data_IF_810524981034
#
_entry.id   IF_810524981034
#
_cell.length_a   1.000
_cell.length_b   1.000
_cell.length_c   1.000
_cell.angle_alpha   90.00
_cell.angle_beta   90.00
_cell.angle_gamma   90.00
#
_symmetry.space_group_name_H-M   'P 1'
#
loop_
_entity.id
_entity.type
_entity.pdbx_description
1 polymer ?
#
# COMPACT_ATOMS: atom_id res chain seq x y z
N UNK A 1 -25.81 -46.80 -3.64
CA UNK A 1 -25.08 -45.85 -3.32
C UNK A 1 -23.74 -45.83 -3.03
N UNK A 2 -22.68 -45.91 -4.20
CA UNK A 2 -21.37 -45.99 -3.99
C UNK A 2 -20.95 -44.42 -3.85
N UNK A 3 -20.89 -44.16 -2.91
CA UNK A 3 -19.52 -42.96 -1.96
C UNK A 3 -18.45 -42.78 -3.20
N UNK A 4 -18.51 -42.24 -4.59
CA UNK A 4 -17.15 -41.61 -5.07
C UNK A 4 -16.52 -40.91 -3.85
N UNK A 5 -15.62 -41.54 -3.23
CA UNK A 5 -14.16 -40.31 -2.80
C UNK A 5 -13.24 -39.95 -3.65
N UNK A 6 -13.60 -38.87 -3.38
CA UNK A 6 -12.35 -38.28 -4.50
C UNK A 6 -11.50 -37.67 -3.22
N UNK A 7 -10.33 -38.94 -3.71
CA UNK A 7 -8.86 -38.56 -2.99
C UNK A 7 -8.04 -37.14 -3.06
N UNK A 8 -8.70 -36.01 -2.67
CA UNK A 8 -8.21 -34.59 -3.32
C UNK A 8 -6.91 -34.84 -1.82
N UNK A 9 -5.72 -34.57 -2.73
CA UNK A 9 -4.22 -34.82 -2.17
C UNK A 9 -4.04 -33.45 -2.12
N UNK A 10 -3.85 -32.76 -1.00
CA UNK A 10 -3.11 -31.23 -0.93
C UNK A 10 -1.94 -30.70 -2.15
N UNK A 11 -2.62 -30.35 -3.07
CA UNK A 11 -1.50 -30.03 -3.58
C UNK A 11 -0.59 -28.35 -2.99
N UNK A 12 0.41 -28.49 -2.49
CA UNK A 12 1.13 -28.12 -1.38
C UNK A 12 1.67 -27.03 -2.89
N UNK A 13 1.26 -25.55 -2.83
CA UNK A 13 1.85 -24.56 -4.13
C UNK A 13 2.72 -23.44 -3.11
N UNK A 14 4.05 -23.72 -3.40
CA UNK A 14 4.93 -22.35 -2.85
C UNK A 14 4.57 -21.52 -3.70
N UNK A 15 4.47 -20.10 -2.68
CA UNK A 15 4.24 -18.70 -3.76
C UNK A 15 6.01 -18.50 -4.26
N UNK A 16 5.96 -17.91 -5.41
CA UNK A 16 7.58 -17.03 -5.69
C UNK A 16 7.39 -15.88 -5.32
N UNK A 17 8.73 -15.88 -4.08
CA UNK A 17 8.84 -14.35 -3.58
C UNK A 17 9.76 -13.77 -4.73
N UNK A 18 8.91 -12.69 -4.94
CA UNK A 18 9.76 -11.56 -6.18
C UNK A 18 9.15 -10.01 -5.68
N UNK A 19 10.16 -9.12 -6.53
CA UNK A 19 9.76 -7.82 -6.46
C UNK A 19 8.73 -7.71 -7.25
N UNK A 20 8.09 -6.22 -7.03
CA UNK A 20 7.09 -5.84 -8.39
C UNK A 20 7.50 -5.77 -9.51
N UNK A 21 9.00 -4.83 -9.33
CA UNK A 21 9.71 -5.07 -10.67
C UNK A 21 10.24 -5.84 -11.57
N UNK A 22 10.43 -7.03 -11.01
CA UNK A 22 10.58 -8.01 -11.37
C UNK A 22 9.48 -9.04 -12.28
N UNK A 23 7.99 -8.47 -11.91
CA UNK A 23 6.83 -9.01 -12.49
C UNK A 23 7.12 -9.14 -13.78
N UNK A 24 6.91 -9.99 -14.63
CA UNK A 24 7.20 -10.25 -16.02
C UNK A 24 5.63 -10.63 -17.18
N UNK A 25 4.62 -11.00 -17.46
CA UNK A 25 3.73 -11.24 -17.64
C UNK A 25 4.07 -12.91 -18.26
N UNK A 26 4.90 -12.59 -19.83
CA UNK A 26 5.46 -14.31 -20.02
C UNK A 26 6.40 -15.08 -19.29
N UNK A 27 5.70 -15.23 -17.88
CA UNK A 27 6.81 -15.79 -17.01
C UNK A 27 6.13 -16.27 -15.76
N UNK A 28 4.96 -15.10 -15.10
CA UNK A 28 4.25 -15.07 -14.36
C UNK A 28 2.49 -15.27 -14.33
N UNK A 29 2.25 -15.36 -16.00
CA UNK A 29 0.77 -15.32 -16.20
C UNK A 29 0.07 -16.60 -15.38
N UNK A 30 -0.78 -16.75 -13.84
CA UNK A 30 -1.25 -17.95 -13.69
C UNK A 30 -0.58 -18.01 -12.39
N UNK A 31 0.73 -17.93 -12.19
CA UNK A 31 1.21 -18.02 -11.23
C UNK A 31 1.24 -17.45 -9.64
N UNK A 32 1.12 -18.31 -8.57
CA UNK A 32 1.04 -17.61 -7.49
C UNK A 32 2.29 -16.99 -7.05
N UNK A 33 2.34 -15.48 -7.00
CA UNK A 33 3.37 -14.78 -6.45
C UNK A 33 3.37 -14.03 -4.83
N UNK A 34 4.62 -13.37 -4.03
CA UNK A 34 4.53 -12.88 -3.11
C UNK A 34 5.49 -11.98 -3.00
N UNK A 35 4.64 -10.81 -2.39
CA UNK A 35 5.66 -9.51 -3.18
C UNK A 35 5.11 -8.35 -1.75
N UNK A 36 6.19 -8.05 -1.76
CA UNK A 36 5.70 -6.66 -0.61
C UNK A 36 5.22 -5.40 -1.64
N UNK A 37 4.39 -4.48 -0.88
CA UNK A 37 3.01 -3.57 -1.43
C UNK A 37 2.98 -2.52 -0.68
N UNK A 38 2.84 -1.40 -0.97
CA UNK A 38 1.97 -0.20 -0.53
C UNK A 38 0.60 -0.14 -1.17
N UNK A 39 -0.08 0.05 0.01
CA UNK A 39 -1.67 0.05 -1.05
C UNK A 39 -1.84 1.62 -0.91
N UNK A 40 -2.06 1.99 -2.35
CA UNK A 40 -2.20 3.61 -2.71
C UNK A 40 -3.49 3.66 -2.29
N UNK A 41 -4.07 3.06 -2.90
CA UNK A 41 -5.87 3.11 -3.30
C UNK A 41 -6.38 2.03 -2.82
N UNK A 42 -7.79 2.16 -2.31
CA UNK A 42 -8.83 1.38 -1.65
C UNK A 42 -10.11 2.05 -2.26
N UNK A 43 -10.58 1.27 -3.59
CA UNK A 43 -12.23 1.12 -4.24
C UNK A 43 -13.40 0.61 -3.34
N UNK A 44 -14.36 1.59 -3.81
CA UNK A 44 -15.93 1.10 -2.75
C UNK A 44 -15.66 -0.72 -3.16
N UNK A 45 -16.47 -0.86 -1.80
CA UNK A 45 -17.03 -2.99 -2.00
C UNK A 45 -18.04 -2.45 -2.88
N UNK A 46 -17.43 -4.03 -3.65
CA UNK A 46 -19.01 -4.33 -4.65
C UNK A 46 -18.93 -5.83 -4.46
N UNK A 47 -20.49 -6.00 -5.17
CA UNK A 47 -20.96 -7.59 -4.56
C UNK A 47 -21.05 -7.97 -6.21
N UNK A 48 -20.27 -9.09 -6.23
CA UNK A 48 -20.10 -9.70 -7.86
C UNK A 48 -20.87 -10.97 -7.50
N UNK A 49 -21.81 -11.27 -8.21
CA UNK A 49 -22.50 -12.27 -8.42
C UNK A 49 -21.87 -13.44 -8.95
N UNK A 50 -21.58 -14.92 -8.55
CA UNK A 50 -21.15 -16.26 -8.68
C UNK A 50 -22.02 -16.49 -9.61
N UNK A 51 -23.47 -17.09 -8.76
CA UNK A 51 -24.24 -17.81 -9.11
C UNK A 51 -25.01 -17.07 -9.23
N UNK A 52 -26.13 -17.44 -10.50
CA UNK A 52 -27.46 -16.54 -10.51
C UNK A 52 -28.48 -17.59 -11.51
N UNK A 53 -29.88 -17.09 -10.92
CA UNK A 53 -30.86 -18.28 -11.45
C UNK A 53 -31.24 -17.55 -12.14
N UNK A 54 -31.82 -18.24 -13.22
CA UNK A 54 -32.88 -17.45 -14.73
C UNK A 54 -33.76 -18.51 -15.30
N UNK A 55 -35.16 -17.96 -15.22
CA UNK A 55 -36.13 -19.07 -15.79
C UNK A 55 -36.38 -18.33 -17.29
N UNK A 56 -37.15 -19.62 -17.78
CA UNK A 56 -37.07 -19.46 -18.95
C UNK A 56 -38.78 -19.02 -19.13
N UNK A 57 -39.48 -18.25 -20.02
CA UNK A 57 -40.58 -17.60 -20.27
C UNK A 57 -41.54 -18.64 -20.69
N UNK A 58 -40.71 -19.27 -21.78
CA UNK A 58 -41.68 -20.26 -22.86
C UNK A 58 -41.90 -21.62 -22.27
N UNK A 59 -40.96 -22.19 -21.84
CA UNK A 59 -41.15 -23.69 -21.28
C UNK A 59 -40.78 -23.98 -19.66
N UNK A 60 -40.65 -22.61 -18.74
CA UNK A 60 -40.78 -22.18 -17.26
C UNK A 60 -39.87 -23.12 -17.26
N UNK A 61 -38.56 -23.71 -17.48
CA UNK A 61 -37.33 -24.17 -16.98
C UNK A 61 -36.49 -23.30 -16.02
N UNK A 62 -35.97 -23.53 -14.85
CA UNK A 62 -35.33 -22.51 -13.99
C UNK A 62 -33.89 -23.48 -14.44
N UNK A 63 -33.23 -22.65 -14.40
CA UNK A 63 -31.14 -22.64 -14.46
C UNK A 63 -30.36 -22.08 -13.92
N UNK A 64 -29.37 -22.76 -13.53
CA UNK A 64 -28.22 -21.57 -12.60
C UNK A 64 -27.04 -21.56 -13.54
N UNK A 65 -26.71 -20.17 -13.50
CA UNK A 65 -25.28 -20.53 -14.23
C UNK A 65 -24.22 -19.64 -13.21
N UNK A 66 -22.98 -19.65 -13.64
CA UNK A 66 -21.84 -18.95 -13.39
C UNK A 66 -22.08 -17.90 -13.82
N UNK A 67 -22.95 -17.12 -15.15
CA UNK A 67 -22.70 -16.16 -15.63
C UNK A 67 -23.73 -14.97 -14.98
N UNK A 68 -23.23 -13.99 -15.35
CA UNK A 68 -23.89 -12.58 -15.33
C UNK A 68 -25.55 -12.23 -16.37
N UNK A 69 -24.75 -13.15 -17.50
CA UNK A 69 -25.57 -12.98 -18.27
C UNK A 69 -26.17 -14.47 -19.02
N UNK A 70 -27.12 -14.73 -19.42
CA UNK A 70 -27.82 -15.75 -20.23
C UNK A 70 -27.85 -15.69 -21.15
N UNK A 71 -28.18 -16.22 -22.58
CA UNK A 71 -28.41 -16.08 -23.61
C UNK A 71 -29.33 -16.51 -24.10
N UNK A 72 -29.39 -17.58 -23.93
CA UNK A 72 -30.65 -18.71 -24.87
C UNK A 72 -30.97 -19.97 -23.66
N UNK A 73 -31.94 -20.36 -23.77
CA UNK A 73 -32.75 -21.43 -22.99
C UNK A 73 -31.64 -22.51 -23.18
N UNK A 74 -31.15 -23.22 -22.48
CA UNK A 74 -30.68 -24.55 -22.81
C UNK A 74 -31.76 -26.23 -23.23
N UNK A 75 -33.16 -25.91 -22.78
CA UNK A 75 -34.27 -26.97 -23.07
C UNK A 75 -35.12 -26.11 -24.04
N UNK A 76 -35.12 -25.18 -24.90
CA UNK A 76 -36.41 -24.73 -25.82
C UNK A 76 -35.73 -23.88 -26.78
N UNK A 77 -34.14 -23.27 -26.38
CA UNK A 77 -33.04 -22.64 -27.23
C UNK A 77 -34.17 -21.27 -27.28
N UNK A 78 -35.07 -20.70 -26.60
CA UNK A 78 -36.10 -19.48 -26.21
C UNK A 78 -34.66 -18.76 -25.81
N UNK A 79 -34.67 -17.21 -26.27
CA UNK A 79 -34.23 -16.00 -25.41
C UNK A 79 -34.87 -15.24 -25.03
N UNK A 80 -36.67 -15.52 -24.90
CA UNK A 80 -37.11 -15.43 -23.44
C UNK A 80 -36.95 -15.53 -22.17
N UNK A 81 -35.46 -15.01 -21.61
CA UNK A 81 -35.07 -15.43 -19.94
C UNK A 81 -35.35 -14.24 -19.21
N UNK A 82 -35.58 -14.99 -17.96
CA UNK A 82 -35.80 -13.31 -16.83
C UNK A 82 -34.83 -13.81 -15.69
N UNK A 83 -34.04 -13.30 -15.05
CA UNK A 83 -33.12 -13.38 -13.87
C UNK A 83 -34.01 -13.33 -12.91
N UNK A 84 -34.25 -14.55 -11.83
CA UNK A 84 -34.37 -14.78 -10.94
C UNK A 84 -33.66 -14.42 -9.63
N UNK A 85 -32.93 -13.87 -9.99
CA UNK A 85 -32.17 -13.41 -8.92
C UNK A 85 -30.93 -14.06 -8.63
N UNK A 86 -29.78 -13.23 -7.22
CA UNK A 86 -28.78 -14.07 -7.19
C UNK A 86 -28.91 -15.01 -5.97
N UNK A 87 -27.85 -16.19 -6.80
CA UNK A 87 -27.87 -17.28 -5.76
C UNK A 87 -26.99 -17.24 -4.61
N UNK A 88 -25.72 -16.89 -5.51
CA UNK A 88 -24.38 -16.63 -4.73
C UNK A 88 -23.57 -15.55 -5.25
N UNK A 89 -23.58 -15.28 -4.21
CA UNK A 89 -22.58 -13.94 -4.41
C UNK A 89 -21.53 -13.31 -2.92
N UNK A 90 -20.21 -12.92 -3.78
CA UNK A 90 -19.09 -12.38 -3.13
C UNK A 90 -18.73 -10.93 -3.38
N UNK A 91 -18.48 -10.72 -2.39
CA UNK A 91 -17.47 -9.34 -1.85
C UNK A 91 -16.90 -9.32 -2.49
N UNK A 92 -16.42 -8.26 -3.14
CA UNK A 92 -14.83 -7.82 -4.27
C UNK A 92 -14.57 -6.36 -4.08
N UNK A 93 -13.01 -6.32 -3.71
CA UNK A 93 -12.73 -5.33 -3.65
C UNK A 93 -11.44 -4.68 -4.33
N UNK A 94 -11.39 -3.55 -5.00
CA UNK A 94 -10.26 -3.37 -5.60
C UNK A 94 -9.44 -2.14 -4.85
N UNK A 95 -7.85 -2.74 -5.05
CA UNK A 95 -6.78 -2.20 -4.47
C UNK A 95 -5.37 -1.43 -5.48
N UNK A 96 -4.95 -0.64 -5.26
CA UNK A 96 -3.81 -0.28 -5.92
C UNK A 96 -2.79 -0.52 -5.26
N UNK A 97 -1.86 -1.38 -5.80
CA UNK A 97 -0.66 -1.49 -5.23
C UNK A 97 0.30 -1.08 -5.90
N UNK A 98 1.78 -0.62 -5.00
CA UNK A 98 2.71 0.07 -5.51
C UNK A 98 3.73 -0.72 -4.74
N UNK A 99 4.87 -0.51 -5.83
CA UNK A 99 6.20 -1.12 -5.14
C UNK A 99 6.72 -0.16 -3.88
N UNK A 100 7.12 -0.58 -2.81
CA UNK A 100 7.64 0.00 -1.87
C UNK A 100 9.01 0.93 -2.14
N UNK A 101 9.20 2.27 -1.66
CA UNK A 101 10.72 3.40 -2.23
C UNK A 101 11.43 2.11 -1.53
N UNK A 102 11.93 1.83 -0.64
CA UNK A 102 12.86 0.76 -0.60
C UNK A 102 13.23 -0.24 -1.60
N UNK A 103 12.52 -0.89 -2.28
CA UNK A 103 12.52 -1.76 -2.95
C UNK A 103 13.08 -1.46 -4.63
N UNK A 104 12.06 0.18 -5.03
CA UNK A 104 12.57 0.47 -6.59
C UNK A 104 13.63 0.45 -7.12
N UNK A 105 14.02 -0.05 -7.54
CA UNK A 105 15.01 0.06 -9.15
C UNK A 105 15.40 1.14 -9.40
N UNK A 106 14.23 2.05 -9.69
CA UNK A 106 14.43 3.61 -10.66
C UNK A 106 13.54 4.34 -9.97
N UNK A 107 13.55 5.93 -10.40
CA UNK A 107 12.59 6.73 -9.73
C UNK A 107 10.95 6.49 -10.05
N UNK A 108 11.21 5.56 -11.26
CA UNK A 108 9.21 5.06 -11.40
C UNK A 108 9.26 3.73 -10.33
N UNK A 109 8.25 3.56 -9.73
CA UNK A 109 7.43 2.46 -8.59
C UNK A 109 6.47 1.93 -9.92
N UNK A 110 6.22 0.76 -10.09
CA UNK A 110 5.62 -0.31 -10.64
C UNK A 110 4.29 0.18 -9.60
N UNK A 111 3.23 -0.12 -10.56
CA UNK A 111 1.59 0.04 -9.53
C UNK A 111 0.89 -0.99 -10.32
N UNK A 112 0.01 -2.28 -9.47
CA UNK A 112 -0.90 -3.38 -10.36
C UNK A 112 -2.08 -3.08 -9.74
N UNK A 113 -3.14 -3.41 -9.93
CA UNK A 113 -4.55 -3.42 -9.22
C UNK A 113 -4.72 -5.04 -8.52
N UNK A 114 -4.95 -4.80 -7.51
CA UNK A 114 -5.20 -6.03 -6.67
C UNK A 114 -6.63 -6.18 -6.28
N UNK A 115 -7.40 -7.30 -6.59
CA UNK A 115 -8.55 -7.58 -6.60
C UNK A 115 -8.58 -8.68 -4.70
N UNK A 116 -9.30 -8.15 -3.77
CA UNK A 116 -9.23 -8.48 -2.81
C UNK A 116 -11.32 -9.31 -2.34
N UNK A 117 -10.83 -10.39 -1.96
CA UNK A 117 -12.04 -11.13 -1.95
C UNK A 117 -12.79 -11.64 -0.53
N UNK A 118 -13.78 -11.73 -0.34
CA UNK A 118 -14.40 -12.10 0.83
C UNK A 118 -13.80 -11.66 2.53
N UNK A 119 -13.03 -12.31 3.07
CA UNK A 119 -12.74 -11.96 4.36
C UNK A 119 -11.74 -10.73 4.63
N UNK A 120 -11.01 -10.42 3.70
CA UNK A 120 -10.20 -9.21 3.15
C UNK A 120 -10.99 -8.14 3.33
N UNK A 121 -11.86 -8.05 2.72
CA UNK A 121 -12.87 -6.85 2.11
C UNK A 121 -13.00 -5.77 3.33
N UNK A 122 -12.49 -4.57 2.99
CA UNK A 122 -12.65 -3.59 4.25
C UNK A 122 -12.21 -3.70 5.38
N UNK A 123 -10.79 -4.85 4.94
CA UNK A 123 -10.30 -4.17 6.19
C UNK A 123 -8.31 -3.95 5.57
N UNK A 124 -8.48 -3.29 4.62
CA UNK A 124 -7.69 -2.82 4.25
C UNK A 124 -7.12 -1.16 4.27
N UNK A 125 -6.92 -0.84 4.38
CA UNK A 125 -6.43 1.03 4.01
C UNK A 125 -5.37 1.40 4.14
N UNK A 126 -5.69 2.87 3.05
CA UNK A 126 -4.62 3.13 2.34
C UNK A 126 -3.09 3.65 3.29
N UNK A 127 -2.57 3.19 2.67
CA UNK A 127 -0.92 3.68 3.45
C UNK A 127 -0.66 2.30 4.15
N UNK A 128 -1.41 1.45 4.29
CA UNK A 128 -0.93 -0.03 4.85
C UNK A 128 0.27 -0.60 3.71
N UNK A 129 1.61 -1.05 4.65
CA UNK A 129 1.92 -2.30 3.55
C UNK A 129 2.28 -3.19 4.24
N UNK A 130 1.40 -3.83 2.75
CA UNK A 130 1.01 -5.42 2.75
C UNK A 130 2.06 -6.54 1.99
N UNK A 131 2.40 -8.08 2.72
CA UNK A 131 3.38 -8.49 2.18
C UNK A 131 1.57 -9.18 1.48
N UNK A 132 1.81 -9.29 -0.04
CA UNK A 132 0.48 -9.66 -0.82
C UNK A 132 0.98 -11.15 -1.02
N UNK A 133 0.10 -12.04 -1.36
CA UNK A 133 0.05 -12.81 -1.77
C UNK A 133 -0.99 -13.23 -2.83
N UNK A 134 -0.57 -13.68 -4.16
CA UNK A 134 -1.88 -13.63 -4.86
C UNK A 134 -1.33 -14.38 -6.49
N UNK A 135 -2.43 -14.54 -7.33
CA UNK A 135 -2.58 -14.77 -8.77
C UNK A 135 -2.24 -13.64 -9.62
N UNK A 136 -1.33 -13.81 -10.55
CA UNK A 136 -0.83 -12.65 -11.39
C UNK A 136 -1.65 -13.03 -12.58
N UNK A 137 -2.60 -11.83 -13.30
CA UNK A 137 -3.41 -12.11 -14.43
C UNK A 137 -2.97 -10.60 -14.94
N UNK A 138 -2.92 -11.09 -16.44
CA UNK A 138 -2.79 -10.11 -17.72
C UNK A 138 -4.47 -9.83 -17.85
N UNK A 139 -5.09 -8.87 -17.25
CA UNK A 139 -6.57 -8.78 -17.45
C UNK A 139 -6.43 -7.16 -19.11
N UNK A 140 -7.03 -7.20 -20.10
CA UNK A 140 -7.94 -6.58 -20.85
C UNK A 140 -8.27 -5.35 -20.63
N UNK A 141 -7.85 -4.50 -21.04
CA UNK A 141 -8.29 -2.86 -20.83
C UNK A 141 -9.12 -2.69 -21.90
N UNK A 142 -10.74 -2.62 -21.69
CA UNK A 142 -11.33 -2.91 -22.43
C UNK A 142 -11.93 -0.94 -22.77
N UNK A 143 -12.11 -0.25 -24.04
CA UNK A 143 -12.01 0.55 -24.11
C UNK A 143 -13.73 0.36 -25.01
N UNK A 144 -14.44 2.01 -24.85
CA UNK A 144 -15.65 2.29 -25.24
C UNK A 144 -15.90 1.60 -26.85
N UNK A 145 -14.49 1.88 -27.38
CA UNK A 145 -14.62 1.68 -28.69
C UNK A 145 -13.81 0.48 -29.45
N UNK A 146 -13.81 -1.09 -29.22
CA UNK A 146 -13.42 -1.88 -29.39
C UNK A 146 -11.95 -2.30 -28.39
N UNK A 147 -11.38 -3.54 -28.33
CA UNK A 147 -10.37 -4.52 -27.91
C UNK A 147 -9.47 -3.29 -27.72
N UNK A 148 -8.31 -3.03 -26.57
CA UNK A 148 -7.44 -2.41 -26.37
C UNK A 148 -6.36 -3.57 -26.76
N UNK A 149 -5.03 -3.69 -27.51
CA UNK A 149 -4.30 -4.62 -27.44
C UNK A 149 -3.29 -4.35 -26.00
N UNK A 150 -3.71 -3.76 -25.46
CA UNK A 150 -3.01 -3.50 -23.80
C UNK A 150 -3.83 -3.96 -22.46
N UNK A 151 -3.08 -5.46 -22.18
CA UNK A 151 -3.26 -5.80 -20.79
C UNK A 151 -3.14 -4.56 -19.88
N UNK A 152 -4.05 -4.99 -18.46
CA UNK A 152 -3.57 -4.27 -16.79
C UNK A 152 -3.48 -5.55 -15.87
N UNK A 153 -1.77 -5.41 -15.59
CA UNK A 153 -1.47 -5.91 -14.42
C UNK A 153 -2.30 -6.19 -13.60
N UNK A 154 -3.11 -7.37 -13.12
CA UNK A 154 -3.72 -7.47 -12.11
C UNK A 154 -3.42 -8.61 -11.04
N UNK A 155 -3.52 -8.14 -9.90
CA UNK A 155 -3.28 -9.66 -9.06
C UNK A 155 -4.43 -9.91 -8.02
N UNK A 156 -4.92 -11.35 -8.28
CA UNK A 156 -5.90 -11.91 -7.70
C UNK A 156 -5.76 -12.06 -6.46
N UNK A 157 -6.19 -11.48 -4.72
CA UNK A 157 -4.95 -11.67 -4.02
C UNK A 157 -5.90 -12.14 -2.97
N UNK A 158 -4.84 -13.77 -2.24
CA UNK A 158 -5.41 -15.08 -2.12
C UNK A 158 -4.83 -14.39 -0.07
N UNK A 159 -3.84 -14.10 -0.06
CA UNK A 159 -3.56 -13.23 1.26
C UNK A 159 -2.88 -12.07 1.66
N UNK A 160 -2.88 -11.18 2.51
CA UNK A 160 -3.03 -10.34 2.83
C UNK A 160 -2.15 -10.17 4.19
N UNK A 161 -0.63 -10.21 4.57
CA UNK A 161 -0.08 -9.99 5.80
C UNK A 161 0.81 -8.96 5.75
N UNK A 162 0.69 -8.06 7.10
CA UNK A 162 1.14 -6.89 7.66
C UNK A 162 2.95 -7.34 7.16
N UNK A 163 3.27 -6.50 6.06
CA UNK A 163 4.83 -6.24 5.24
C UNK A 163 5.78 -6.02 6.96
N UNK A 164 5.63 -5.21 7.64
CA UNK A 164 6.21 -5.24 8.60
C UNK A 164 5.76 -5.87 9.76
N UNK A 165 6.35 -6.90 9.81
CA UNK A 165 6.31 -7.36 11.23
C UNK A 165 7.16 -6.33 11.83
N UNK A 166 6.40 -5.02 12.51
CA UNK A 166 7.09 -4.24 13.34
C UNK A 166 7.91 -5.71 13.63
N UNK A 167 9.26 -5.12 13.71
CA UNK A 167 10.14 -5.69 14.11
C UNK A 167 10.31 -4.70 15.67
N UNK A 168 9.60 -4.83 16.45
CA UNK A 168 9.33 -4.76 17.70
C UNK A 168 10.87 -5.70 18.09
N UNK A 169 12.26 -4.84 17.31
CA UNK A 169 13.34 -5.32 17.71
C UNK A 169 13.69 -4.71 19.64
N UNK A 170 12.38 -6.27 20.21
CA UNK A 170 12.66 -6.17 21.74
C UNK A 170 14.14 -5.95 21.86
N UNK A 171 14.90 -4.88 22.29
CA UNK A 171 16.82 -5.06 22.29
C UNK A 171 16.53 -6.15 23.35
N UNK A 172 18.02 -6.90 23.13
CA UNK A 172 17.98 -8.12 23.90
C UNK A 172 18.21 -7.48 25.42
N UNK A 173 18.62 -8.85 26.05
CA UNK A 173 18.56 -8.09 28.18
C UNK A 173 19.94 -7.65 27.79
N UNK A 174 20.99 -7.78 26.77
CA UNK A 174 22.09 -6.94 26.41
C UNK A 174 22.17 -5.94 26.65
N UNK A 175 21.30 -5.90 25.49
CA UNK A 175 21.29 -4.07 25.12
C UNK A 175 20.62 -2.96 25.92
N UNK A 176 19.11 -3.87 26.58
CA UNK A 176 18.67 -3.20 27.81
C UNK A 176 19.98 -2.83 29.00
N UNK A 177 20.49 -3.81 29.07
CA UNK A 177 21.39 -3.43 30.29
C UNK A 177 22.34 -2.42 29.62
N UNK A 178 23.37 -2.56 28.89
CA UNK A 178 23.97 -1.54 28.08
C UNK A 178 23.38 -0.17 28.22
N UNK A 179 21.71 0.83 27.77
CA UNK A 179 21.15 1.59 27.44
C UNK A 179 21.14 2.09 29.21
N UNK A 180 20.76 0.91 30.17
CA UNK A 180 19.85 1.68 31.28
C UNK A 180 21.59 1.85 31.93
N UNK A 181 22.75 1.35 31.93
CA UNK A 181 24.24 2.20 32.20
C UNK A 181 24.30 3.35 31.63
N UNK A 182 24.16 3.31 30.38
CA UNK A 182 24.58 4.63 29.89
C UNK A 182 23.07 5.56 30.29
N UNK A 183 22.37 5.41 30.28
CA UNK A 183 21.22 6.09 31.57
C UNK A 183 21.38 6.90 32.88
N UNK A 184 22.40 6.08 33.52
CA UNK A 184 22.95 5.92 34.47
C UNK A 184 23.74 7.16 34.53
N UNK A 185 24.59 6.87 33.59
CA UNK A 185 25.94 7.30 33.27
C UNK A 185 26.00 9.16 32.95
N UNK A 186 24.52 9.37 32.50
CA UNK A 186 23.62 10.53 31.88
C UNK A 186 24.72 10.97 30.80
N UNK A 187 25.07 9.82 29.99
CA UNK A 187 25.71 9.65 28.77
C UNK A 187 24.98 9.63 27.59
N UNK A 188 23.45 9.31 27.71
CA UNK A 188 22.99 8.96 26.90
C UNK A 188 22.93 9.94 25.79
N UNK A 189 22.00 11.19 26.02
CA UNK A 189 21.69 12.14 24.73
C UNK A 189 23.23 12.71 24.16
N UNK A 190 24.54 12.71 25.08
CA UNK A 190 25.20 13.27 24.37
C UNK A 190 25.89 12.69 23.09
N UNK A 191 25.60 10.70 23.35
CA UNK A 191 26.12 9.58 22.63
C UNK A 191 25.10 9.74 21.52
N UNK A 192 23.82 9.87 21.78
CA UNK A 192 22.68 9.79 20.67
C UNK A 192 23.30 11.33 19.78
N UNK A 193 23.47 12.39 20.21
CA UNK A 193 23.93 13.45 19.43
C UNK A 193 25.02 13.59 18.95
N UNK A 194 26.18 12.65 19.10
CA UNK A 194 27.07 12.18 18.36
C UNK A 194 27.02 11.27 17.26
N UNK A 195 26.54 10.36 17.53
CA UNK A 195 26.28 9.15 16.64
C UNK A 195 25.34 9.75 14.94
N UNK A 196 24.13 10.64 15.74
CA UNK A 196 23.33 10.88 14.42
C UNK A 196 24.33 11.80 13.92
N UNK A 197 23.86 11.48 12.26
CA UNK A 197 24.65 12.21 11.58
C UNK A 197 26.33 12.56 11.88
N UNK A 198 27.09 11.38 11.82
CA UNK A 198 28.15 11.24 12.90
C UNK A 198 29.36 12.40 11.67
N UNK A 199 29.06 11.79 10.73
CA UNK A 199 30.05 12.85 9.39
C UNK A 199 29.42 14.51 9.35
N UNK A 200 28.80 14.48 9.53
CA UNK A 200 28.63 16.16 9.89
C UNK A 200 29.27 16.90 11.31
N UNK A 201 30.32 17.48 11.27
CA UNK A 201 31.08 18.27 12.41
C UNK A 201 29.86 19.34 12.61
N UNK A 202 29.67 19.68 14.33
CA UNK A 202 28.90 20.52 15.37
C UNK A 202 27.82 20.17 15.00
N UNK A 203 27.04 21.53 14.83
CA UNK A 203 25.55 21.37 14.70
C UNK A 203 24.53 20.64 16.12
N UNK A 204 25.54 20.30 17.24
CA UNK A 204 24.83 19.49 17.89
C UNK A 204 23.15 19.56 18.81
N UNK A 205 22.98 20.84 18.72
CA UNK A 205 21.90 21.46 18.85
C UNK A 205 20.99 21.19 17.85
N UNK A 206 21.47 21.26 16.50
CA UNK A 206 20.04 20.85 15.63
C UNK A 206 20.06 19.02 15.29
N UNK A 207 20.95 18.45 15.51
CA UNK A 207 20.92 17.19 15.78
C UNK A 207 20.50 16.71 16.57
N UNK A 208 20.20 17.09 18.05
CA UNK A 208 19.55 16.91 19.31
C UNK A 208 17.92 16.79 19.28
N UNK A 209 17.88 18.08 18.10
CA UNK A 209 16.42 18.79 18.16
C UNK A 209 15.72 17.73 17.04
N UNK A 210 16.92 16.94 15.95
CA UNK A 210 15.67 16.05 15.22
C UNK A 210 15.66 14.43 15.98
N UNK A 211 16.54 14.27 17.24
CA UNK A 211 16.16 13.36 17.53
C UNK A 211 15.07 13.19 18.66
N UNK A 212 14.92 14.46 19.51
CA UNK A 212 13.69 14.48 20.14
C UNK A 212 12.08 14.78 18.88
N UNK A 213 12.38 15.22 18.01
CA UNK A 213 11.35 15.41 16.98
C UNK A 213 11.56 13.66 16.76
N UNK A 214 12.07 12.50 16.71
CA UNK A 214 11.87 11.45 16.43
C UNK A 214 11.49 10.42 18.06
N UNK A 215 11.70 10.90 18.96
CA UNK A 215 11.06 10.29 20.07
C UNK A 215 9.52 11.09 20.91
N UNK A 216 9.58 12.11 19.71
CA UNK A 216 8.19 12.52 20.83
C UNK A 216 7.95 12.96 21.86
N UNK A 217 7.12 13.52 22.37
CA UNK A 217 6.87 14.23 23.81
C UNK A 217 5.32 13.16 24.30
N UNK A 218 5.08 13.93 25.51
CA UNK A 218 4.20 12.67 25.85
C UNK A 218 2.56 13.09 25.08
N UNK A 219 1.49 12.50 25.44
CA UNK A 219 0.38 12.53 24.70
C UNK A 219 -0.22 12.67 25.99
N UNK A 220 -0.37 13.39 27.18
CA UNK A 220 -1.13 13.56 28.57
C UNK A 220 -2.04 14.55 28.08
N UNK A 221 -3.60 14.45 28.44
CA UNK A 221 -4.70 15.18 28.22
C UNK A 221 -4.97 16.07 26.80
N UNK A 222 -5.22 16.76 26.22
CA UNK A 222 -5.32 17.83 25.23
C UNK A 222 -4.21 17.87 24.57
N UNK A 223 -2.68 17.80 25.54
CA UNK A 223 -1.48 18.15 24.41
C UNK A 223 -1.07 17.17 23.08
N UNK A 224 -0.56 17.87 22.47
CA UNK A 224 -0.23 16.78 21.11
C UNK A 224 1.21 16.58 21.86
N UNK A 225 1.86 15.23 21.51
CA UNK A 225 3.35 14.73 21.17
C UNK A 225 3.80 14.95 20.14
N UNK A 226 3.59 15.46 19.18
CA UNK A 226 4.48 15.81 17.80
C UNK A 226 5.26 16.82 18.06
N UNK A 227 6.79 16.70 17.94
CA UNK A 227 7.68 17.86 17.93
C UNK A 227 7.99 17.78 16.32
N UNK A 228 7.66 19.31 15.84
CA UNK A 228 7.90 19.64 15.05
C UNK A 228 9.24 20.47 14.37
N UNK A 229 10.07 20.34 13.71
CA UNK A 229 11.34 20.98 13.90
C UNK A 229 11.27 22.24 12.15
N UNK A 230 11.95 23.56 12.40
CA UNK A 230 11.82 24.20 11.43
C UNK A 230 13.41 24.48 11.53
N UNK A 231 14.49 24.78 10.22
CA UNK A 231 15.58 25.07 10.19
C UNK A 231 15.54 26.02 9.39
N UNK A 232 16.19 27.19 9.80
CA UNK A 232 16.27 28.84 9.45
C UNK A 232 17.71 29.16 9.17
N UNK A 233 18.53 29.45 7.99
CA UNK A 233 19.70 29.94 8.17
C UNK A 233 20.31 29.83 6.47
N UNK A 234 21.48 30.06 6.73
CA UNK A 234 21.82 30.28 5.38
C UNK A 234 22.19 29.05 4.39
N UNK A 235 22.45 29.31 2.99
CA UNK A 235 22.90 28.25 2.26
C UNK A 235 24.16 27.64 3.01
N UNK A 236 23.90 26.12 2.10
CA UNK A 236 25.50 25.59 2.50
C UNK A 236 25.92 25.38 4.09
N UNK A 237 24.97 25.35 5.43
CA UNK A 237 25.36 25.08 6.42
C UNK A 237 24.93 23.77 7.07
N UNK A 238 24.67 22.53 6.23
CA UNK A 238 23.83 20.95 6.24
C UNK A 238 22.76 20.95 6.83
N UNK A 239 21.97 21.34 6.73
CA UNK A 239 20.12 21.34 7.18
C UNK A 239 19.28 20.66 6.29
N UNK A 240 19.64 20.71 5.51
CA UNK A 240 19.03 19.49 4.68
C UNK A 240 19.50 18.05 4.83
N UNK A 241 20.93 18.09 4.72
CA UNK A 241 21.93 17.34 4.77
C UNK A 241 21.79 16.16 5.78
N UNK A 242 21.75 17.02 7.53
CA UNK A 242 21.45 16.72 8.95
C UNK A 242 19.64 16.18 8.65
N UNK A 243 19.11 16.88 8.23
CA UNK A 243 17.69 16.49 8.41
C UNK A 243 17.57 15.01 7.36
N UNK A 244 18.42 14.71 6.27
CA UNK A 244 17.96 13.82 5.24
C UNK A 244 18.32 12.36 6.20
N UNK A 245 18.96 12.72 7.67
CA UNK A 245 19.66 11.82 8.24
C UNK A 245 18.75 10.83 8.88
N UNK A 246 17.57 11.70 9.32
CA UNK A 246 16.02 11.12 9.73
C UNK A 246 15.92 9.68 9.29
N UNK A 247 15.85 9.78 7.83
CA UNK A 247 14.87 8.66 7.11
C UNK A 247 15.58 7.54 7.16
N UNK A 248 17.33 7.00 7.57
CA UNK A 248 17.69 5.64 7.64
C UNK A 248 17.69 5.21 9.26
N UNK A 249 17.41 6.10 9.88
CA UNK A 249 17.08 6.22 11.48
C UNK A 249 15.41 5.82 12.05
N UNK A 250 14.36 6.67 11.10
CA UNK A 250 13.22 6.31 11.52
C UNK A 250 12.67 5.32 10.36
N UNK A 251 11.51 4.60 11.68
CA UNK A 251 10.82 3.28 10.85
C UNK A 251 10.05 3.55 9.73
N UNK A 252 9.99 4.63 9.76
CA UNK A 252 8.84 5.41 8.36
C UNK A 252 9.10 7.12 8.06
N UNK A 253 9.94 6.62 7.66
CA UNK A 253 10.50 7.69 6.76
C UNK A 253 10.16 8.72 4.86
N UNK A 254 9.53 9.41 5.26
CA UNK A 254 9.81 10.22 3.91
C UNK A 254 10.89 11.42 3.49
N UNK A 255 11.69 11.74 2.45
CA UNK A 255 12.30 12.92 2.29
C UNK A 255 11.09 13.59 0.96
N UNK A 256 10.92 14.71 0.92
CA UNK A 256 10.15 15.98 -0.63
C UNK A 256 10.76 17.17 -0.35
N UNK A 257 10.56 17.60 -1.48
CA UNK A 257 10.73 19.48 -1.35
C UNK A 257 9.47 19.99 -1.77
N UNK A 258 9.47 20.96 -0.82
CA UNK A 258 8.34 22.29 -1.18
C UNK A 258 8.32 22.85 -2.68
N UNK A 259 9.93 22.57 -3.28
CA UNK A 259 9.53 23.45 -4.64
C UNK A 259 8.77 22.78 -5.92
N UNK A 260 8.02 23.16 -5.93
CA UNK A 260 7.31 22.51 -6.62
C UNK A 260 6.05 21.67 -6.29
N UNK A 261 5.61 21.47 -5.01
CA UNK A 261 4.83 20.61 -4.51
C UNK A 261 3.33 21.50 -4.23
N UNK A 262 2.77 21.17 -4.24
CA UNK A 262 1.15 21.23 -3.48
C UNK A 262 0.81 21.47 -2.33
N UNK A 263 0.67 22.14 -1.16
CA UNK A 263 -0.02 21.67 0.13
C UNK A 263 -0.83 20.08 -0.26
N UNK A 264 -1.94 20.64 -1.12
CA UNK A 264 -2.90 19.39 -1.37
C UNK A 264 -1.65 18.20 -2.00
N UNK A 265 -1.44 17.92 -2.69
CA UNK A 265 -0.31 17.17 -2.78
C UNK A 265 0.63 16.51 -2.22
N UNK A 266 0.72 17.17 -1.54
CA UNK A 266 2.01 16.75 -0.07
C UNK A 266 0.84 15.80 1.05
N UNK A 267 -0.44 16.23 1.12
CA UNK A 267 -1.05 15.12 1.68
C UNK A 267 -2.42 14.07 0.52
N UNK A 268 -2.56 14.76 -0.32
CA UNK A 268 -3.82 13.98 -1.04
C UNK A 268 -3.46 13.98 -2.57
N UNK A 269 -2.75 13.80 -3.60
CA UNK A 269 -3.03 13.86 -4.94
C UNK A 269 -4.29 12.98 -5.46
N UNK A 270 -4.04 13.51 -7.10
CA UNK A 270 -4.71 13.04 -7.88
C UNK A 270 -3.95 11.90 -9.10
N UNK A 271 -4.14 10.61 -8.90
CA UNK A 271 -3.44 9.92 -10.07
C UNK A 271 -4.19 9.39 -11.34
N UNK A 272 -3.93 9.77 -12.42
CA UNK A 272 -4.30 8.93 -13.69
C UNK A 272 -3.81 7.56 -13.56
N UNK A 273 -4.68 6.88 -13.85
CA UNK A 273 -4.81 5.05 -14.11
C UNK A 273 -4.50 5.40 -15.80
N UNK A 274 -4.05 3.98 -16.32
CA UNK A 274 -3.89 3.46 -17.62
C UNK A 274 -5.14 3.61 -18.22
N UNK A 275 -6.43 3.06 -17.33
CA UNK A 275 -7.33 3.10 -18.22
C UNK A 275 -8.24 4.39 -18.17
N UNK A 276 -7.64 5.36 -17.64
CA UNK A 276 -7.99 6.84 -17.70
C UNK A 276 -8.99 7.22 -16.06
N UNK A 277 -8.94 6.14 -15.52
CA UNK A 277 -9.82 6.62 -13.98
C UNK A 277 -9.27 7.51 -13.15
N UNK A 278 -9.45 8.71 -12.46
CA UNK A 278 -8.18 9.38 -11.58
C UNK A 278 -8.79 8.94 -9.92
N UNK A 279 -7.62 8.38 -9.67
CA UNK A 279 -7.84 7.86 -8.14
C UNK A 279 -6.72 8.36 -7.17
N UNK A 280 -7.41 9.14 -6.10
CA UNK A 280 -6.67 9.12 -4.79
C UNK A 280 -5.61 8.70 -4.86
N UNK A 281 -4.46 9.22 -4.16
CA UNK A 281 -3.24 9.10 -4.02
C UNK A 281 -2.56 9.83 -3.13
N UNK A 282 -2.34 9.19 -1.68
CA UNK A 282 -1.68 9.43 -0.84
C UNK A 282 -0.40 10.16 -0.75
N UNK A 283 -0.58 11.59 -0.35
CA UNK A 283 1.10 12.17 -0.36
C UNK A 283 2.07 11.98 1.02
N UNK A 284 3.00 12.21 0.61
CA UNK A 284 4.02 11.83 1.66
C UNK A 284 3.44 12.11 2.82
N UNK A 285 3.10 13.38 3.36
CA UNK A 285 2.53 13.53 4.40
C UNK A 285 1.82 12.22 5.05
N UNK A 286 0.63 12.20 4.40
CA UNK A 286 -0.12 11.32 4.84
C UNK A 286 0.06 9.66 4.67
N UNK A 287 0.96 9.32 3.60
CA UNK A 287 2.27 8.23 3.93
C UNK A 287 2.83 7.84 5.21
N UNK A 288 3.46 8.95 5.55
CA UNK A 288 4.39 9.12 6.66
C UNK A 288 3.50 9.41 8.39
N UNK A 289 2.08 9.13 8.22
CA UNK A 289 1.10 8.92 9.66
C UNK A 289 1.85 7.85 10.79
N UNK A 290 2.34 8.54 11.64
CA UNK A 290 3.20 7.94 12.73
C UNK A 290 4.57 8.14 12.73
N UNK A 291 4.65 8.41 11.80
CA UNK A 291 6.72 8.99 11.03
C UNK A 291 6.97 10.08 10.91
N UNK A 292 7.89 10.23 10.05
CA UNK A 292 8.58 11.83 9.75
C UNK A 292 8.56 12.03 8.18
N UNK A 293 8.21 13.26 8.07
CA UNK A 293 8.51 13.67 6.82
C UNK A 293 9.73 14.74 6.74
N UNK A 294 10.64 14.73 5.50
CA UNK A 294 11.39 15.84 5.82
C UNK A 294 10.79 16.51 4.81
N UNK A 295 10.86 18.15 4.81
CA UNK A 295 10.31 18.75 3.37
C UNK A 295 11.31 19.80 3.35
N UNK A 296 12.39 19.89 2.18
CA UNK A 296 13.28 20.92 2.17
C UNK A 296 13.13 21.72 1.49
N UNK A 297 13.92 22.82 0.83
CA UNK A 297 13.02 24.26 0.59
C UNK A 297 11.86 24.18 0.69
N UNK A 298 11.50 24.59 1.53
CA UNK A 298 10.03 25.02 2.37
C UNK A 298 9.94 26.07 1.88
N UNK A 299 10.72 27.07 1.76
CA UNK A 299 10.31 28.68 1.22
C UNK A 299 9.90 28.50 -0.12
N UNK A 300 10.24 27.77 -0.85
CA UNK A 300 9.64 28.12 -2.32
C UNK A 300 8.48 27.41 -2.79
N UNK A 301 7.70 26.95 -1.76
CA UNK A 301 6.18 26.66 -1.68
C UNK A 301 5.53 28.00 -2.19
N UNK A 302 4.82 27.78 -2.76
CA UNK A 302 3.38 29.33 -2.80
C UNK A 302 2.90 29.02 -1.61
N UNK A 303 2.96 30.85 -0.95
CA UNK A 303 2.26 31.77 0.25
C UNK A 303 1.05 30.46 0.55
N UNK A 304 0.14 30.14 -0.24
CA UNK A 304 -1.54 29.47 -0.14
C UNK A 304 -1.37 28.03 0.09
N UNK A 305 0.00 27.13 -0.38
CA UNK A 305 -0.10 26.11 0.11
C UNK A 305 0.59 25.65 1.13
N UNK A 306 1.41 27.00 2.08
CA UNK A 306 2.31 27.05 3.11
C UNK A 306 1.30 26.59 4.59
N UNK A 307 0.16 27.57 4.08
CA UNK A 307 -1.07 27.73 4.82
C UNK A 307 -1.69 26.03 4.91
N UNK A 308 -1.40 25.44 4.21
CA UNK A 308 -2.61 23.39 4.59
C UNK A 308 -1.92 23.09 5.68
#
# INVERSE_FOLDING_TARGET
>A
KESIRYDISPIIIFPVNIKLHDIKAEKHEGKIITFNSDIVSVDEKETVALITKWLCLDCGREQTTERTTYKICAGCNSKEIESKGIVNSESVQRVLLREPMDEARHSTQQTFVGEIHSEYVGNVYMGDKKKVTGVFKSVPILKKFGNSQRNMPTIDIISLEPADKIRTLLPSEELLKRINRLIKEDKLVELMTKSFAYHIYGNSEQKLSLILSMIGGSNEGESRGSIHVLFIGDPSTSKSETAKKVIPVSHKAMFTTGKGSTGAGLVMGMEKLADGRLIPQMGPVALCHKGHVVIDEFDKMDEKDRGY
#
